data_IF_397747305304
#
_entry.id   IF_397747305304
#
_cell.length_a   1.000
_cell.length_b   1.000
_cell.length_c   1.000
_cell.angle_alpha   90.00
_cell.angle_beta   90.00
_cell.angle_gamma   90.00
#
_symmetry.space_group_name_H-M   'P 1'
#
loop_
_entity.id
_entity.type
_entity.pdbx_description
1 polymer ?
#
# COMPACT_ATOMS: atom_id res chain seq x y z
N UNK A 1 21.85 1.11 -4.42
CA UNK A 1 21.24 2.29 -3.41
C UNK A 1 20.28 2.96 -4.47
N UNK A 2 19.23 3.64 -3.62
CA UNK A 2 18.12 4.02 -3.77
C UNK A 2 18.24 5.72 -4.37
N UNK A 3 17.60 5.94 -5.46
CA UNK A 3 18.07 7.03 -5.83
C UNK A 3 17.35 8.14 -5.14
N UNK A 4 17.97 9.41 -4.74
CA UNK A 4 17.46 10.64 -4.22
C UNK A 4 16.26 11.26 -4.90
N UNK A 5 15.41 11.98 -4.35
CA UNK A 5 14.55 12.81 -5.38
C UNK A 5 15.14 14.19 -5.95
N UNK A 6 15.28 14.05 -7.03
CA UNK A 6 15.52 15.51 -8.37
C UNK A 6 15.54 16.86 -7.01
N UNK A 7 14.17 16.75 -6.91
CA UNK A 7 13.82 18.27 -6.67
C UNK A 7 13.49 18.24 -5.31
N UNK A 8 14.23 18.52 -4.56
CA UNK A 8 14.54 17.83 -2.88
C UNK A 8 13.79 19.33 -1.84
N UNK A 9 13.32 20.27 -2.75
CA UNK A 9 12.70 21.03 -1.87
C UNK A 9 10.84 20.72 -1.98
N UNK A 10 10.66 19.69 -2.83
CA UNK A 10 9.24 18.98 -2.88
C UNK A 10 9.26 17.49 -2.28
N UNK A 11 10.52 17.72 -1.10
CA UNK A 11 10.26 16.29 -0.55
C UNK A 11 9.71 16.04 0.21
N UNK A 12 8.51 15.19 0.82
CA UNK A 12 7.96 15.16 2.29
C UNK A 12 8.55 14.44 3.25
N UNK A 13 8.73 14.84 4.40
CA UNK A 13 9.27 14.25 5.73
C UNK A 13 9.05 13.12 5.90
N UNK A 14 9.12 11.93 6.91
CA UNK A 14 8.61 10.31 7.09
C UNK A 14 7.51 10.94 7.48
N UNK A 15 7.64 11.66 8.36
CA UNK A 15 5.90 11.94 9.11
C UNK A 15 4.96 12.33 7.83
N UNK A 16 4.98 12.82 6.84
CA UNK A 16 4.05 13.21 6.06
C UNK A 16 4.13 11.92 5.19
N UNK A 17 4.75 11.39 4.66
CA UNK A 17 4.72 10.05 3.93
C UNK A 17 3.92 9.23 4.86
N UNK A 18 4.18 8.88 6.52
CA UNK A 18 3.05 7.97 7.15
C UNK A 18 1.57 8.92 7.19
N UNK A 19 1.70 10.07 6.58
CA UNK A 19 0.25 10.52 7.08
C UNK A 19 -0.68 10.28 5.72
N UNK A 20 -0.11 10.14 4.66
CA UNK A 20 -0.77 9.96 3.39
C UNK A 20 -1.25 8.21 3.37
N UNK A 21 0.30 7.60 3.55
CA UNK A 21 0.20 5.81 4.02
C UNK A 21 -1.54 5.00 4.75
N UNK A 22 -1.55 6.30 6.13
CA UNK A 22 -2.09 6.15 7.04
C UNK A 22 -3.92 7.14 6.72
N UNK A 23 -3.64 7.84 5.70
CA UNK A 23 -5.02 8.23 5.49
C UNK A 23 -5.71 7.69 4.12
N UNK A 24 -4.54 7.32 3.29
CA UNK A 24 -5.31 6.87 1.70
C UNK A 24 -5.82 5.43 2.05
N UNK A 25 -6.96 4.90 1.31
CA UNK A 25 -7.12 3.68 1.47
C UNK A 25 -6.91 2.64 0.51
N UNK A 26 -6.40 3.62 -0.65
CA UNK A 26 -5.81 2.07 -1.81
C UNK A 26 -4.54 2.98 -2.21
N UNK A 27 -3.78 2.29 -3.14
CA UNK A 27 -2.45 2.46 -3.56
C UNK A 27 -2.32 1.21 -4.78
N UNK A 28 -1.61 1.85 -6.21
CA UNK A 28 -1.11 0.79 -6.67
C UNK A 28 0.15 0.34 -6.84
N UNK A 29 -0.06 -1.25 -6.62
CA UNK A 29 1.29 -2.25 -6.08
C UNK A 29 1.79 -2.69 -7.50
N UNK A 30 3.36 -2.16 -7.96
CA UNK A 30 3.54 -2.95 -9.07
C UNK A 30 4.37 -4.00 -8.93
N UNK A 31 4.20 -5.22 -9.20
CA UNK A 31 5.09 -6.16 -9.22
C UNK A 31 5.80 -6.55 -10.86
N UNK A 32 6.61 -7.48 -10.74
CA UNK A 32 7.11 -7.89 -11.96
C UNK A 32 6.66 -9.30 -12.68
N UNK A 33 5.82 -8.81 -13.92
CA UNK A 33 4.50 -9.47 -14.18
C UNK A 33 5.70 -10.69 -15.41
N UNK A 34 4.70 -11.12 -15.94
CA UNK A 34 5.42 -12.40 -17.22
C UNK A 34 5.67 -11.21 -18.09
N UNK A 35 6.82 -11.73 -19.29
CA UNK A 35 7.36 -11.37 -20.05
C UNK A 35 8.59 -10.02 -19.47
N UNK A 36 9.12 -10.05 -18.09
CA UNK A 36 9.41 -8.79 -17.76
C UNK A 36 8.56 -7.61 -17.68
N UNK A 37 7.55 -7.45 -17.63
CA UNK A 37 6.55 -6.16 -17.70
C UNK A 37 6.47 -6.07 -16.24
N UNK A 38 6.30 -4.57 -15.88
CA UNK A 38 5.90 -4.32 -14.95
C UNK A 38 4.28 -3.89 -14.83
N UNK A 39 3.73 -5.13 -13.48
CA UNK A 39 2.10 -5.43 -13.49
C UNK A 39 2.25 -4.47 -12.59
N UNK A 40 1.23 -3.28 -12.97
CA UNK A 40 0.59 -2.31 -11.65
C UNK A 40 -1.15 -2.87 -11.48
N UNK A 41 -1.06 -3.20 -10.46
CA UNK A 41 -2.78 -2.66 -9.85
C UNK A 41 -3.28 -2.19 -8.57
N UNK A 42 -4.33 -1.61 -8.05
CA UNK A 42 -4.85 -1.23 -7.12
C UNK A 42 -5.11 -2.13 -5.99
N UNK A 43 -4.74 -2.03 -5.04
CA UNK A 43 -4.75 -2.69 -3.81
C UNK A 43 -5.21 -1.61 -2.88
N UNK A 44 -5.86 -1.67 -1.68
CA UNK A 44 -6.66 -1.70 -0.31
C UNK A 44 -5.14 -2.14 0.25
N UNK A 45 -4.92 -1.06 1.25
CA UNK A 45 -3.30 -1.13 2.23
C UNK A 45 -4.28 -0.97 3.94
N UNK A 46 -3.23 -1.55 4.23
CA UNK A 46 -2.77 -1.27 6.02
C UNK A 46 -1.48 -0.43 6.23
N UNK A 47 -1.38 0.33 6.66
CA UNK A 47 0.21 0.71 7.33
C UNK A 47 -0.12 0.28 8.98
N UNK A 48 0.92 -0.25 9.13
CA UNK A 48 1.40 -0.85 10.03
C UNK A 48 2.35 0.30 11.04
N UNK A 49 1.63 1.08 12.22
CA UNK A 49 2.48 1.99 12.86
C UNK A 49 3.80 1.59 13.75
N UNK A 50 3.36 0.29 14.09
CA UNK A 50 4.39 -0.12 14.97
C UNK A 50 5.71 -0.83 14.43
N UNK A 51 5.24 -1.49 12.94
CA UNK A 51 6.74 -1.97 12.20
C UNK A 51 6.57 -0.97 11.14
N UNK A 52 6.40 -0.28 10.80
CA UNK A 52 6.28 0.23 9.48
C UNK A 52 5.91 -0.34 8.12
N UNK A 53 5.27 -1.95 8.29
CA UNK A 53 5.08 -2.57 7.28
C UNK A 53 3.86 -2.00 6.49
N UNK A 54 3.56 -2.58 5.20
CA UNK A 54 2.37 -2.03 4.64
C UNK A 54 1.40 -3.29 4.44
N UNK A 55 0.44 -4.05 4.46
CA UNK A 55 -0.10 -5.05 4.54
C UNK A 55 -1.16 -4.91 3.36
N UNK A 56 -1.35 -5.98 2.87
CA UNK A 56 -2.17 -6.76 1.80
C UNK A 56 -3.17 -7.66 1.84
N UNK A 57 -4.39 -8.09 1.92
CA UNK A 57 -4.90 -9.00 1.28
C UNK A 57 -5.24 -9.54 0.16
N UNK A 58 -5.18 -10.93 -0.22
CA UNK A 58 -5.38 -11.46 -1.62
C UNK A 58 -6.06 -12.91 -1.48
N UNK A 59 -6.27 -13.77 -2.41
CA UNK A 59 -6.43 -14.61 -2.66
C UNK A 59 -5.32 -15.59 -2.52
N UNK A 60 -5.68 -17.12 -2.78
CA UNK A 60 -4.12 -17.89 -2.95
C UNK A 60 -3.77 -18.44 -4.19
N UNK A 61 -4.36 -17.57 -5.05
CA UNK A 61 -4.26 -17.99 -6.51
C UNK A 61 -3.91 -16.79 -7.48
N UNK A 62 -3.38 -16.49 -8.48
CA UNK A 62 -3.24 -15.46 -9.78
C UNK A 62 -2.15 -15.22 -10.28
N UNK A 63 -1.84 -14.23 -11.22
CA UNK A 63 -0.98 -13.10 -11.67
C UNK A 63 0.28 -12.57 -10.71
N UNK A 64 -0.32 -11.92 -9.85
CA UNK A 64 -0.05 -10.90 -8.57
C UNK A 64 1.33 -12.14 -8.21
N UNK A 65 0.45 -13.21 -7.28
CA UNK A 65 1.08 -14.00 -6.56
C UNK A 65 2.25 -14.90 -6.97
N UNK A 66 1.80 -15.28 -8.39
CA UNK A 66 2.87 -16.13 -9.23
C UNK A 66 4.13 -15.33 -9.33
N UNK A 67 3.63 -13.93 -9.98
CA UNK A 67 4.76 -12.93 -9.64
C UNK A 67 5.86 -12.73 -8.60
N UNK A 68 5.14 -12.22 -7.16
CA UNK A 68 5.58 -12.39 -6.20
C UNK A 68 6.90 -13.39 -5.60
N UNK A 69 6.32 -14.29 -5.81
CA UNK A 69 7.16 -15.81 -5.72
C UNK A 69 8.16 -15.72 -6.82
N UNK A 70 8.41 -15.17 -7.54
CA UNK A 70 9.54 -15.77 -8.50
C UNK A 70 10.40 -14.48 -7.83
N UNK A 71 9.71 -13.54 -7.93
CA UNK A 71 10.55 -11.84 -7.76
C UNK A 71 9.86 -11.13 -6.36
N UNK A 72 10.09 -11.10 -5.48
CA UNK A 72 9.68 -10.79 -4.36
C UNK A 72 9.68 -8.81 -4.57
N UNK A 73 10.81 -8.68 -4.60
CA UNK A 73 10.92 -7.10 -5.07
C UNK A 73 9.83 -6.23 -5.63
N UNK A 74 9.41 -5.36 -5.60
CA UNK A 74 7.82 -4.42 -5.18
C UNK A 74 8.34 -2.65 -5.40
N UNK A 75 7.40 -2.36 -6.27
CA UNK A 75 7.33 -0.77 -5.46
C UNK A 75 5.54 -0.80 -5.16
N UNK A 76 5.47 0.40 -4.14
CA UNK A 76 3.73 0.68 -3.71
C UNK A 76 3.96 2.28 -3.56
N UNK A 77 3.02 2.57 -4.89
CA UNK A 77 2.86 4.31 -4.84
C UNK A 77 0.73 4.59 -4.35
N UNK A 78 0.83 5.24 -3.64
CA UNK A 78 -0.03 5.83 -2.91
C UNK A 78 -0.02 7.68 -3.33
N UNK A 79 -1.10 7.94 -3.73
CA UNK A 79 -1.52 9.59 -3.53
C UNK A 79 -2.90 9.69 -3.30
N UNK A 80 -2.89 11.23 -2.52
CA UNK A 80 -3.75 11.55 -2.86
C UNK A 80 -4.96 12.26 -3.62
N UNK A 81 -5.72 13.06 -3.57
CA UNK A 81 -6.66 13.34 -4.52
C UNK A 81 -6.34 14.63 -4.97
N UNK A 82 -5.45 14.88 -3.89
CA UNK A 82 -5.32 16.79 -4.10
C UNK A 82 -5.93 17.68 -3.40
N UNK A 83 -5.62 18.84 -3.32
CA UNK A 83 -5.96 19.99 -2.37
C UNK A 83 -5.73 21.03 -3.40
N UNK A 84 -6.71 22.20 -3.26
CA UNK A 84 -6.78 23.15 -4.06
C UNK A 84 -7.17 24.67 -3.12
N UNK A 85 -6.34 25.12 -3.25
CA UNK A 85 -6.74 26.43 -2.42
C UNK A 85 -7.66 27.79 -2.73
N UNK A 86 -8.30 28.34 -2.14
CA UNK A 86 -9.07 29.53 -3.07
C UNK A 86 -8.12 30.27 -4.00
N UNK A 87 -8.59 30.79 -4.72
CA UNK A 87 -8.16 31.28 -6.06
C UNK A 87 -6.93 30.94 -6.39
N UNK A 88 -7.00 29.26 -6.58
CA UNK A 88 -5.57 28.38 -7.02
C UNK A 88 -6.44 28.03 -8.16
N UNK A 89 -5.86 27.35 -9.40
CA UNK A 89 -6.68 26.42 -10.11
C UNK A 89 -5.88 25.63 -10.09
N UNK A 90 -4.58 25.03 -10.47
CA UNK A 90 -4.02 24.22 -9.38
C UNK A 90 -4.41 23.30 -8.21
N UNK A 91 -4.51 21.47 -8.56
CA UNK A 91 -4.26 20.83 -7.52
C UNK A 91 -2.89 20.73 -6.82
N UNK A 92 -2.86 20.98 -5.16
CA UNK A 92 -1.49 20.28 -4.89
C UNK A 92 -1.46 18.89 -4.53
N UNK A 93 -0.95 18.14 -4.91
CA UNK A 93 -0.73 16.58 -4.52
C UNK A 93 0.50 15.72 -3.78
N UNK A 94 0.25 15.22 -3.21
CA UNK A 94 1.60 14.43 -2.42
C UNK A 94 1.09 12.92 -2.56
N UNK A 95 2.42 12.80 -2.87
CA UNK A 95 2.51 11.07 -3.57
C UNK A 95 3.52 10.47 -2.70
N UNK A 96 3.58 9.37 -2.05
CA UNK A 96 4.75 8.20 -1.44
C UNK A 96 4.73 6.78 -2.76
N UNK A 97 6.21 7.17 -2.92
CA UNK A 97 6.64 5.57 -3.57
C UNK A 97 7.72 5.18 -2.27
N UNK A 98 7.27 3.82 -2.33
CA UNK A 98 7.77 2.54 -1.66
C UNK A 98 8.45 1.10 -2.56
N UNK A 99 9.96 1.34 -2.16
CA UNK A 99 10.23 0.09 -2.19
C UNK A 99 10.69 -1.11 -1.41
N UNK A 100 10.53 -2.19 -1.52
CA UNK A 100 10.57 -2.92 -0.73
C UNK A 100 10.36 -4.45 -1.12
N UNK A 101 10.23 -5.49 -0.61
CA UNK A 101 10.22 -6.71 -0.52
C UNK A 101 8.84 -7.53 0.00
N UNK A 102 8.01 -8.25 -0.39
CA UNK A 102 6.80 -8.97 -0.21
C UNK A 102 7.44 -10.36 0.58
N UNK A 103 6.81 -10.41 1.37
CA UNK A 103 6.53 -11.58 2.26
C UNK A 103 5.17 -11.81 2.18
N UNK A 104 5.00 -13.56 1.62
CA UNK A 104 3.88 -14.22 1.73
C UNK A 104 3.31 -14.82 3.49
N UNK A 105 1.96 -14.27 4.04
CA UNK A 105 1.56 -14.73 5.51
C UNK A 105 0.86 -15.27 5.12
N UNK A 106 0.78 -17.01 5.83
CA UNK A 106 -0.45 -17.58 5.70
C UNK A 106 -0.68 -18.01 7.13
N UNK A 107 0.04 -17.23 8.19
CA UNK A 107 -0.62 -17.84 9.89
C UNK A 107 -2.28 -17.35 9.78
N UNK A 108 -2.85 -17.86 10.31
CA UNK A 108 -4.35 -17.55 10.18
C UNK A 108 -4.70 -16.48 11.30
N UNK A 109 -4.23 -16.53 12.21
CA UNK A 109 -3.79 -15.78 13.47
C UNK A 109 -3.69 -14.41 12.94
N UNK A 110 -2.71 -14.30 12.56
CA UNK A 110 -1.95 -12.90 12.09
C UNK A 110 -2.99 -12.26 10.26
N UNK A 111 -3.34 -13.04 9.54
CA UNK A 111 -4.29 -13.47 8.89
C UNK A 111 -5.54 -12.22 9.24
N UNK A 112 -5.87 -12.60 10.57
CA UNK A 112 -7.64 -12.48 11.13
C UNK A 112 -7.43 -11.04 11.81
N UNK A 113 -6.10 -11.08 12.73
CA UNK A 113 -6.11 -9.57 13.09
C UNK A 113 -5.58 -8.64 12.02
N UNK A 114 -5.03 -8.62 11.08
CA UNK A 114 -4.42 -7.47 10.04
C UNK A 114 -5.89 -7.60 9.38
N UNK A 115 -6.45 -8.37 8.23
CA UNK A 115 -7.68 -8.70 7.99
C UNK A 115 -9.23 -7.58 8.47
N UNK A 116 -8.88 -7.95 9.79
CA UNK A 116 -9.41 -6.98 10.87
C UNK A 116 -9.05 -5.34 10.98
N UNK A 117 -8.09 -4.98 10.71
CA UNK A 117 -7.39 -3.85 11.16
C UNK A 117 -7.63 -3.09 9.71
N UNK A 118 -7.46 -3.88 8.46
CA UNK A 118 -7.43 -3.17 7.23
C UNK A 118 -9.09 -3.12 6.73
N UNK A 119 -10.04 -4.09 7.73
CA UNK A 119 -11.41 -4.04 7.26
C UNK A 119 -12.20 -2.29 7.72
N UNK A 120 -11.16 -1.91 9.13
CA UNK A 120 -11.95 -1.09 9.87
C UNK A 120 -11.42 0.03 9.19
N UNK A 121 -10.44 0.38 8.10
CA UNK A 121 -10.53 1.34 7.58
C UNK A 121 -11.68 1.87 6.58
N UNK A 122 -12.57 0.51 5.97
CA UNK A 122 -14.10 0.96 5.52
C UNK A 122 -15.40 0.95 6.04
N UNK A 123 -15.25 0.23 6.97
CA UNK A 123 -16.50 0.11 8.12
C UNK A 123 -15.87 -0.09 9.41
N UNK A 124 -17.18 0.83 10.34
CA UNK A 124 -17.23 0.70 11.67
C UNK A 124 -17.80 -1.22 12.39
N UNK A 125 -18.35 -1.30 11.59
CA UNK A 125 -19.35 -2.93 12.03
C UNK A 125 -18.29 -4.07 12.22
N UNK A 126 -17.90 -4.07 13.71
CA UNK A 126 -17.39 -5.33 14.20
C UNK A 126 -18.03 -6.71 13.70
N UNK A 127 -19.23 -6.27 14.07
CA UNK A 127 -19.93 -7.81 13.81
C UNK A 127 -19.89 -8.59 12.30
N UNK A 128 -20.13 -7.34 11.59
CA UNK A 128 -20.01 -7.73 9.96
C UNK A 128 -18.42 -7.83 10.00
N UNK A 129 -17.24 -7.30 10.10
CA UNK A 129 -16.10 -7.81 10.10
C UNK A 129 -15.65 -9.10 10.41
N UNK A 130 -15.96 -9.11 11.48
CA UNK A 130 -15.84 -10.87 11.80
C UNK A 130 -16.54 -11.86 11.30
N UNK A 131 -17.86 -11.56 10.59
CA UNK A 131 -18.65 -12.48 10.25
C UNK A 131 -17.86 -12.96 8.93
N UNK A 132 -17.27 -11.88 8.18
CA UNK A 132 -16.48 -11.69 6.97
C UNK A 132 -15.28 -12.46 7.22
N UNK A 133 -14.48 -12.23 8.05
CA UNK A 133 -13.15 -13.20 8.29
C UNK A 133 -13.50 -14.78 8.90
N UNK A 134 -14.25 -15.31 9.18
CA UNK A 134 -15.20 -16.46 9.68
C UNK A 134 -15.46 -17.28 7.87
N UNK A 135 -16.38 -16.23 6.97
CA UNK A 135 -16.35 -16.86 6.05
C UNK A 135 -14.92 -17.32 4.85
N UNK A 136 -14.10 -16.00 4.46
CA UNK A 136 -13.16 -16.41 3.70
C UNK A 136 -12.06 -16.15 4.34
N UNK A 137 -11.68 -15.70 5.75
CA UNK A 137 -9.84 -16.14 6.55
C UNK A 137 -9.48 -17.52 5.54
N UNK A 138 -10.24 -18.38 5.19
CA UNK A 138 -9.29 -19.97 4.61
C UNK A 138 -9.00 -19.62 3.53
N UNK A 139 -9.27 -18.52 2.41
CA UNK A 139 -9.14 -18.49 1.55
C UNK A 139 -8.37 -16.96 1.11
N UNK A 140 -7.91 -16.79 2.63
CA UNK A 140 -7.16 -15.42 2.17
C UNK A 140 -5.66 -15.51 2.56
N UNK A 141 -4.97 -15.02 1.89
CA UNK A 141 -3.24 -14.84 2.18
C UNK A 141 -3.24 -13.66 2.52
N UNK A 142 -2.28 -12.93 3.25
CA UNK A 142 -1.12 -11.88 3.51
C UNK A 142 0.06 -11.81 2.59
N UNK A 143 -0.34 -9.98 2.43
CA UNK A 143 1.09 -9.58 1.52
C UNK A 143 1.84 -9.11 2.76
N UNK A 144 3.33 -9.15 2.95
CA UNK A 144 3.80 -8.25 4.01
C UNK A 144 4.35 -7.24 3.07
N UNK A 145 4.32 -6.41 3.08
CA UNK A 145 5.73 -5.35 2.06
C UNK A 145 6.24 -4.79 3.43
N UNK A 146 7.54 -5.29 3.25
CA UNK A 146 9.03 -4.71 3.93
C UNK A 146 9.54 -3.72 3.46
N UNK A 147 8.96 -2.14 3.41
CA UNK A 147 10.26 -1.18 3.18
C UNK A 147 11.30 -1.09 3.26
N UNK A 148 12.22 -1.08 2.03
CA UNK A 148 13.80 -0.63 1.69
C UNK A 148 14.15 0.80 1.76
N UNK A 149 13.14 1.52 1.27
CA UNK A 149 12.65 2.90 1.02
C UNK A 149 12.12 3.59 0.61
N UNK A 150 11.44 4.29 1.43
CA UNK A 150 10.21 5.61 1.21
C UNK A 150 10.63 6.50 0.67
N UNK A 151 10.15 7.33 -0.47
CA UNK A 151 9.97 8.82 -0.56
C UNK A 151 9.08 9.11 -0.91
N UNK A 152 8.40 10.91 -0.59
CA UNK A 152 7.61 11.11 -0.87
C UNK A 152 7.39 12.53 -1.82
N UNK A 153 6.57 13.04 -2.49
CA UNK A 153 6.75 14.54 -2.92
C UNK A 153 5.45 15.11 -2.87
N UNK A 154 5.90 16.68 -3.11
CA UNK A 154 4.34 17.54 -3.11
C UNK A 154 4.48 17.88 -4.70
N UNK A 155 3.71 17.95 -5.31
CA UNK A 155 3.76 18.64 -6.89
C UNK A 155 2.27 19.61 -6.78
N UNK A 156 2.69 20.87 -7.81
CA UNK A 156 1.33 21.35 -8.18
C UNK A 156 1.08 20.51 -9.65
N UNK A 157 0.00 20.16 -9.43
CA UNK A 157 -1.03 19.84 -10.92
C UNK A 157 -1.08 21.17 -11.51
N UNK A 158 -0.84 21.59 -12.90
CA UNK A 158 -1.33 22.24 -13.60
C UNK A 158 -1.77 21.82 -15.04
#
# INVERSE_FOLDING_TARGET
MFRELLRKNKALSKEECVAVLEKETRGVLSVIGDEGYPYGMPMSHFYEPESGNIWFHCGKKGHRLDSIRKEPKVSFCVFEKGTKAEGDWAFSVRSVVIFGKIEIVEDIKTISEITAKLSRKFTSDEEYIKSEIEKFGKETLLLKLVPEHISGKTVKES
#
